data_IF_280570510664
#
_entry.id   IF_280570510664
#
_cell.length_a   1.000
_cell.length_b   1.000
_cell.length_c   1.000
_cell.angle_alpha   90.00
_cell.angle_beta   90.00
_cell.angle_gamma   90.00
#
_symmetry.space_group_name_H-M   'P 1'
#
loop_
_entity.id
_entity.type
_entity.pdbx_description
1 polymer ?
#
# COMPACT_ATOMS: atom_id res chain seq x y z
N UNK A 1 0.68 -20.06 13.57
CA UNK A 1 1.36 -19.75 14.71
C UNK A 1 1.35 -17.94 15.35
N UNK A 2 1.43 -17.93 16.44
CA UNK A 2 1.28 -16.70 16.89
C UNK A 2 1.68 -15.54 16.53
N UNK A 3 2.94 -15.41 16.28
CA UNK A 3 3.01 -14.11 15.45
C UNK A 3 3.00 -13.94 14.10
N UNK A 4 2.36 -14.77 13.23
CA UNK A 4 1.67 -14.39 12.32
C UNK A 4 0.62 -14.00 12.33
N UNK A 5 -0.44 -13.88 12.80
CA UNK A 5 -1.95 -13.40 13.69
C UNK A 5 -1.34 -12.12 14.26
N UNK A 6 -0.40 -12.20 15.38
CA UNK A 6 0.12 -10.84 15.08
C UNK A 6 0.58 -9.69 14.16
N UNK A 7 1.46 -10.09 13.43
CA UNK A 7 1.90 -9.44 12.16
C UNK A 7 0.66 -8.76 11.73
N UNK A 8 -0.44 -10.12 11.14
CA UNK A 8 -1.44 -9.21 10.40
C UNK A 8 -2.50 -8.37 11.14
N UNK A 9 -2.62 -8.78 12.26
CA UNK A 9 -3.72 -7.13 13.28
C UNK A 9 -2.75 -6.06 13.10
N UNK A 10 -1.19 -6.07 13.05
CA UNK A 10 0.10 -5.13 13.33
C UNK A 10 -0.24 -4.36 11.87
N UNK A 11 -0.13 -4.82 10.55
CA UNK A 11 -0.48 -4.62 9.37
C UNK A 11 -1.67 -4.12 9.28
N UNK A 12 -2.79 -4.73 9.53
CA UNK A 12 -4.23 -3.48 9.28
C UNK A 12 -3.93 -2.13 10.00
N UNK A 13 -3.55 -2.45 11.24
CA UNK A 13 -3.64 -1.07 12.27
C UNK A 13 -2.63 -0.13 11.26
N UNK A 14 -1.59 -0.37 10.78
CA UNK A 14 -0.92 0.58 10.23
C UNK A 14 -0.48 0.66 9.04
N UNK A 15 -0.84 -0.27 7.94
CA UNK A 15 -0.40 -0.12 6.52
C UNK A 15 -2.28 0.07 6.34
N UNK A 16 -2.60 0.12 6.76
CA UNK A 16 -4.60 -0.07 6.18
C UNK A 16 -4.82 -1.47 5.16
N UNK A 17 -3.32 -2.20 5.08
CA UNK A 17 -3.83 -3.31 4.76
C UNK A 17 -3.61 -4.69 5.51
N UNK A 18 -3.46 -5.76 5.20
CA UNK A 18 -2.93 -7.17 5.80
C UNK A 18 -1.63 -7.67 5.51
N UNK A 19 -1.23 -7.33 3.94
CA UNK A 19 -0.09 -7.83 3.39
C UNK A 19 0.44 -6.73 3.18
N UNK A 20 2.16 -6.49 3.28
CA UNK A 20 2.84 -5.53 2.54
C UNK A 20 2.95 -6.17 1.27
N UNK A 21 3.20 -5.01 0.39
CA UNK A 21 3.52 -4.76 -0.85
C UNK A 21 5.19 -5.36 -1.31
N UNK A 22 5.22 -6.38 -2.30
CA UNK A 22 6.45 -6.45 -3.04
C UNK A 22 7.21 -5.35 -3.23
N UNK A 23 8.91 -5.32 -3.23
CA UNK A 23 9.26 -4.42 -3.02
C UNK A 23 11.08 -4.60 -3.85
N UNK A 24 11.19 -6.27 -4.03
CA UNK A 24 12.50 -6.61 -4.43
C UNK A 24 12.85 -5.99 -6.02
N UNK A 25 11.84 -5.87 -6.53
CA UNK A 25 12.64 -5.38 -8.19
C UNK A 25 12.54 -3.61 -7.99
N UNK A 26 13.49 -3.19 -9.26
CA UNK A 26 13.48 -1.62 -8.83
C UNK A 26 11.99 -0.70 -9.08
N UNK A 27 11.34 -1.76 -10.35
CA UNK A 27 10.21 -1.21 -10.82
C UNK A 27 9.17 -1.27 -9.67
N UNK A 28 8.97 -1.81 -8.90
CA UNK A 28 8.17 -2.00 -7.96
C UNK A 28 8.47 -1.30 -6.90
N UNK A 29 9.42 -0.87 -6.53
CA UNK A 29 10.15 0.09 -5.09
C UNK A 29 9.38 1.67 -6.50
N UNK A 30 9.86 1.78 -7.23
CA UNK A 30 9.71 3.02 -7.76
C UNK A 30 8.25 3.22 -7.66
N UNK A 31 7.28 2.41 -7.90
CA UNK A 31 5.88 2.46 -8.03
C UNK A 31 5.10 2.46 -6.97
N UNK A 32 5.94 1.83 -5.44
CA UNK A 32 5.52 2.14 -4.55
C UNK A 32 6.10 3.49 -4.01
N UNK A 33 6.65 4.39 -4.07
CA UNK A 33 7.11 5.61 -3.87
C UNK A 33 6.37 6.38 -4.89
N UNK A 34 5.47 6.22 -6.08
CA UNK A 34 4.80 6.59 -7.10
C UNK A 34 3.72 7.06 -6.09
N UNK A 35 2.63 5.89 -5.18
CA UNK A 35 1.46 5.77 -4.94
C UNK A 35 1.64 6.48 -3.86
N UNK A 36 2.84 6.63 -2.97
CA UNK A 36 3.08 7.04 -1.47
C UNK A 36 2.92 8.73 -2.22
N UNK A 37 3.47 9.35 -3.27
CA UNK A 37 3.32 10.39 -3.44
C UNK A 37 1.93 11.17 -4.05
N UNK A 38 1.31 10.15 -4.41
CA UNK A 38 -0.18 10.65 -4.53
C UNK A 38 -1.17 10.64 -3.99
N UNK A 39 -1.12 9.61 -2.76
CA UNK A 39 -2.23 9.37 -2.19
C UNK A 39 -1.93 9.30 -0.54
N UNK A 40 -0.39 9.42 -0.63
CA UNK A 40 0.27 8.96 1.02
C UNK A 40 0.25 7.88 1.83
N UNK A 41 -0.21 6.63 1.00
CA UNK A 41 -0.64 5.70 1.34
C UNK A 41 -0.53 4.72 0.02
N UNK A 42 0.87 3.55 -0.42
CA UNK A 42 1.02 2.89 -1.15
C UNK A 42 -0.41 1.96 -1.05
N UNK A 43 -0.95 1.79 -0.28
CA UNK A 43 -2.12 0.72 0.33
C UNK A 43 -3.44 0.93 -0.74
N UNK A 44 -3.28 2.61 -0.50
CA UNK A 44 -4.61 2.69 -0.94
C UNK A 44 -4.43 3.35 -2.57
N UNK A 45 -5.70 2.54 -3.46
CA UNK A 45 -5.65 2.45 -5.06
C UNK A 45 -6.23 4.14 -5.41
N UNK A 46 -5.31 4.74 -6.20
CA UNK A 46 -5.60 5.84 -7.00
C UNK A 46 -6.67 5.65 -8.39
N UNK A 47 -7.89 5.53 -8.39
CA UNK A 47 -8.84 5.04 -8.79
C UNK A 47 -9.26 6.36 -10.06
N UNK A 48 -10.27 6.08 -10.78
CA UNK A 48 -10.85 7.21 -12.04
C UNK A 48 -11.50 8.44 -11.26
N UNK A 49 -12.11 8.06 -10.35
CA UNK A 49 -12.15 9.01 -9.46
C UNK A 49 -11.70 10.16 -8.67
N UNK A 50 -10.40 9.90 -8.52
CA UNK A 50 -9.39 11.24 -8.72
C UNK A 50 -9.31 11.73 -9.79
N UNK A 51 -9.52 11.75 -10.82
CA UNK A 51 -9.38 12.30 -11.89
C UNK A 51 -10.72 13.25 -12.68
N UNK A 52 -10.74 14.68 -12.33
CA UNK A 52 -11.63 15.49 -12.43
C UNK A 52 -12.14 15.01 -14.39
N UNK A 53 -13.72 15.29 -14.43
CA UNK A 53 -14.45 15.00 -15.12
C UNK A 53 -14.33 16.56 -16.38
N UNK A 54 -14.05 16.48 -17.14
CA UNK A 54 -14.07 17.37 -17.90
C UNK A 54 -15.21 18.32 -18.25
#
# INVERSE_FOLDING_TARGET
SVPGFALYGLHKLTLDNAYRRNTDERWERILYVRDMRLTGNPYKANGLDAIPDQ
#
